data_IF_332273072879
#
_entry.id   IF_332273072879
#
_cell.length_a   1.000
_cell.length_b   1.000
_cell.length_c   1.000
_cell.angle_alpha   90.00
_cell.angle_beta   90.00
_cell.angle_gamma   90.00
#
_symmetry.space_group_name_H-M   'P 1'
#
loop_
_entity.id
_entity.type
_entity.pdbx_description
1 polymer ?
#
# COMPACT_ATOMS: atom_id res chain seq x y z
N UNK A 1 -6.37 7.63 3.06
CA UNK A 1 -6.77 6.33 3.55
C UNK A 1 -5.79 6.79 4.96
N UNK A 2 -6.84 5.89 5.87
CA UNK A 2 -5.76 5.43 7.03
C UNK A 2 -4.57 5.08 7.39
N UNK A 3 -4.20 4.22 6.29
CA UNK A 3 -3.08 3.42 5.82
C UNK A 3 -1.68 4.20 5.90
N UNK A 4 -2.03 5.50 5.05
CA UNK A 4 -0.96 6.51 4.70
C UNK A 4 -0.79 7.56 6.45
N UNK A 5 -1.46 6.74 7.25
CA UNK A 5 -0.86 7.67 8.78
C UNK A 5 0.03 6.99 9.94
N UNK A 6 0.02 5.55 9.43
CA UNK A 6 1.09 5.08 9.88
C UNK A 6 2.42 4.88 8.90
N UNK A 7 2.67 5.07 7.96
CA UNK A 7 3.68 5.87 6.84
C UNK A 7 4.04 7.03 7.07
N UNK A 8 4.97 7.01 8.18
CA UNK A 8 5.96 8.64 8.43
C UNK A 8 6.38 9.23 7.02
N UNK A 9 6.32 10.40 6.50
CA UNK A 9 6.89 10.78 5.44
C UNK A 9 8.21 10.53 4.93
N UNK A 10 9.33 10.78 6.65
CA UNK A 10 10.32 10.76 6.39
C UNK A 10 11.06 9.45 6.43
N UNK A 11 10.60 8.16 6.42
CA UNK A 11 11.24 7.09 6.25
C UNK A 11 10.80 6.92 4.57
N UNK A 12 9.72 7.33 4.11
CA UNK A 12 9.37 7.31 2.59
C UNK A 12 10.73 8.25 2.09
N UNK A 13 11.12 9.05 2.40
CA UNK A 13 11.97 10.68 1.54
C UNK A 13 13.17 10.06 1.40
N UNK A 14 13.56 9.00 2.68
CA UNK A 14 14.71 8.78 3.49
C UNK A 14 15.43 6.99 2.37
N UNK A 15 13.92 6.23 2.14
CA UNK A 15 14.48 5.41 1.28
C UNK A 15 14.13 5.47 -0.25
N UNK A 16 13.00 6.03 -0.54
CA UNK A 16 12.11 6.43 -1.71
C UNK A 16 12.27 7.85 -2.17
N UNK A 17 13.24 8.77 -1.59
CA UNK A 17 13.20 10.53 -1.94
C UNK A 17 14.39 10.44 -3.39
N UNK A 18 14.43 11.40 -3.67
CA UNK A 18 15.18 11.50 -4.66
C UNK A 18 16.51 11.50 -5.16
N UNK A 19 16.87 11.57 -4.01
CA UNK A 19 18.20 11.57 -3.51
C UNK A 19 18.98 10.36 -3.14
N UNK A 20 17.91 9.41 -2.84
CA UNK A 20 18.06 7.76 -2.44
C UNK A 20 18.85 7.06 -3.54
N UNK A 21 19.79 5.49 -3.62
CA UNK A 21 20.19 5.48 -4.65
C UNK A 21 19.18 4.57 -5.25
N UNK A 22 18.94 4.67 -6.80
CA UNK A 22 17.72 4.01 -7.45
C UNK A 22 17.72 2.67 -7.76
N UNK A 23 18.42 1.93 -7.44
CA UNK A 23 18.57 0.78 -6.83
C UNK A 23 17.69 -0.12 -6.02
N UNK A 24 18.49 0.55 -4.41
CA UNK A 24 18.02 0.55 -2.88
C UNK A 24 16.42 1.02 -3.45
N UNK A 25 15.84 2.39 -3.39
CA UNK A 25 14.68 2.36 -3.48
C UNK A 25 14.28 1.12 -4.51
N UNK A 26 13.94 1.04 -5.32
CA UNK A 26 13.49 0.00 -6.09
C UNK A 26 13.46 -1.23 -5.39
N UNK A 27 14.07 -1.96 -4.55
CA UNK A 27 14.56 -3.22 -3.83
C UNK A 27 13.50 -3.04 -2.89
N UNK A 28 13.72 -1.72 -1.97
CA UNK A 28 13.10 -1.41 -0.47
C UNK A 28 11.06 -1.23 -1.07
N UNK A 29 10.91 -0.66 -2.56
CA UNK A 29 9.91 -0.62 -2.97
C UNK A 29 9.14 -2.15 -3.03
N UNK A 30 9.67 -3.30 -4.17
CA UNK A 30 9.73 -4.61 -4.14
C UNK A 30 9.67 -5.19 -2.77
N UNK A 31 9.77 -5.32 -2.29
CA UNK A 31 10.21 -5.76 -0.88
C UNK A 31 8.95 -5.28 -0.07
N UNK A 32 8.83 -3.85 0.32
CA UNK A 32 7.59 -3.66 0.81
C UNK A 32 6.05 -3.81 0.52
N UNK A 33 5.58 -4.05 -0.93
CA UNK A 33 4.49 -4.37 -1.65
C UNK A 33 4.47 -5.63 -1.29
N UNK A 34 5.48 -6.75 -1.37
CA UNK A 34 5.10 -8.31 -1.09
C UNK A 34 4.51 -8.43 0.34
N UNK A 35 5.36 -7.42 1.72
CA UNK A 35 4.55 -7.89 3.06
C UNK A 35 3.45 -6.92 2.94
N UNK A 36 3.41 -6.09 2.41
CA UNK A 36 1.89 -5.24 2.66
C UNK A 36 1.05 -6.06 1.67
N UNK A 37 0.59 -6.87 1.96
CA UNK A 37 -1.28 -8.00 1.55
C UNK A 37 -1.85 -6.86 1.08
N UNK A 38 -2.10 -5.80 0.10
CA UNK A 38 -3.19 -4.96 -0.02
C UNK A 38 -3.49 -5.58 -1.21
N UNK A 39 -5.17 -5.10 -1.00
CA UNK A 39 -6.11 -5.67 -2.48
C UNK A 39 -6.04 -4.41 -3.51
N UNK A 40 -6.20 -4.48 -4.67
CA UNK A 40 -6.12 -3.81 -5.80
C UNK A 40 -6.75 -2.62 -5.53
N UNK A 41 -7.97 -2.40 -4.78
CA UNK A 41 -8.55 -1.38 -4.19
C UNK A 41 -7.77 -0.03 -3.05
N UNK A 42 -6.69 -0.92 -2.89
CA UNK A 42 -5.69 0.18 -1.08
C UNK A 42 -4.32 0.40 -1.83
N UNK A 43 -3.67 -0.29 -3.25
CA UNK A 43 -3.16 -0.16 -3.91
C UNK A 43 -2.96 1.74 -4.37
N UNK A 44 -3.99 1.97 -5.60
CA UNK A 44 -4.09 3.18 -5.75
C UNK A 44 -4.13 4.06 -4.54
N UNK A 45 -5.01 4.38 -3.36
CA UNK A 45 -4.86 5.64 -2.06
C UNK A 45 -3.17 4.99 -1.78
N UNK A 46 -2.23 4.04 -1.66
CA UNK A 46 -1.52 4.09 -1.11
C UNK A 46 -0.07 4.67 -2.11
N UNK A 47 -0.06 4.21 -3.53
CA UNK A 47 0.45 5.11 -4.74
C UNK A 47 0.18 6.57 -4.44
N UNK A 48 -0.91 6.85 -4.61
CA UNK A 48 -1.09 8.96 -4.46
C UNK A 48 -0.52 9.40 -3.33
N UNK A 49 -0.28 8.31 -1.84
CA UNK A 49 0.18 8.77 -0.93
C UNK A 49 1.68 9.24 -1.17
N UNK A 50 2.15 7.87 -1.29
CA UNK A 50 3.39 7.91 -1.40
C UNK A 50 3.85 8.96 -2.74
N UNK A 51 3.16 8.91 -4.08
CA UNK A 51 3.49 9.94 -4.98
C UNK A 51 3.59 11.30 -3.91
N UNK A 52 2.54 11.92 -3.26
CA UNK A 52 2.56 13.42 -2.76
C UNK A 52 3.89 13.37 -1.44
N UNK A 53 3.94 12.59 -1.13
CA UNK A 53 4.71 12.75 -0.31
C UNK A 53 6.42 13.04 -0.96
N UNK A 54 6.09 13.17 -2.34
CA UNK A 54 7.75 13.46 -2.90
C UNK A 54 8.58 12.36 -3.08
N UNK A 55 7.70 10.98 -3.37
CA UNK A 55 9.20 9.83 -3.85
C UNK A 55 8.83 9.39 -5.00
N UNK A 56 9.44 9.23 -5.93
CA UNK A 56 10.01 9.50 -7.34
C UNK A 56 9.24 8.31 -7.97
N UNK A 57 8.68 8.66 -9.05
CA UNK A 57 7.72 8.20 -10.33
C UNK A 57 8.02 6.73 -10.54
N UNK A 58 9.48 6.65 -10.73
CA UNK A 58 9.67 5.17 -11.00
C UNK A 58 9.18 4.28 -9.88
N UNK A 59 9.93 4.33 -8.59
CA UNK A 59 9.66 3.39 -7.14
C UNK A 59 8.58 3.34 -6.93
N UNK A 60 7.78 4.72 -6.95
CA UNK A 60 5.81 4.51 -6.91
C UNK A 60 5.59 3.57 -7.68
N UNK A 61 5.55 3.62 -9.33
CA UNK A 61 4.93 2.45 -10.03
C UNK A 61 5.51 1.04 -9.58
N UNK A 62 6.82 0.93 -9.22
CA UNK A 62 7.11 -0.50 -9.50
C UNK A 62 6.95 -1.24 -7.93
N UNK A 63 6.67 -0.06 -6.81
CA UNK A 63 5.49 -0.54 -5.75
C UNK A 63 3.88 -0.70 -5.95
N UNK A 64 3.07 -0.06 -6.82
CA UNK A 64 2.12 -0.03 -6.92
C UNK A 64 1.92 -1.44 -8.20
N UNK A 65 3.00 -2.24 -8.62
CA UNK A 65 2.93 -3.24 -9.79
C UNK A 65 3.58 -4.39 -8.75
N UNK A 66 4.55 -4.27 -7.79
CA UNK A 66 4.98 -5.05 -7.35
C UNK A 66 3.59 -5.55 -6.37
N UNK A 67 2.80 -5.02 -5.62
CA UNK A 67 1.58 -5.04 -4.71
C UNK A 67 0.27 -6.29 -4.46
N UNK A 68 -0.03 -6.47 -6.08
CA UNK A 68 -0.55 -7.38 -6.36
C UNK A 68 0.25 -8.83 -7.11
N UNK A 69 1.47 -8.42 -7.72
CA UNK A 69 1.96 -9.05 -8.24
C UNK A 69 2.89 -10.33 -7.48
N UNK A 70 3.36 -10.23 -6.47
CA UNK A 70 4.29 -10.64 -5.57
C UNK A 70 3.14 -11.03 -3.62
N UNK A 71 2.02 -10.88 -3.95
CA UNK A 71 1.31 -11.18 -3.05
C UNK A 71 1.70 -12.24 -2.19
N UNK A 72 2.07 -13.11 -1.09
CA UNK A 72 2.23 -14.54 -0.26
C UNK A 72 1.50 -15.25 -0.46
N UNK A 73 -0.30 -14.67 -0.05
CA UNK A 73 -1.41 -15.72 -0.55
C UNK A 73 -1.48 -16.04 -1.60
N UNK A 74 -1.23 -15.35 -3.06
CA UNK A 74 -1.65 -15.46 -3.87
C UNK A 74 -0.24 -16.76 -4.83
N UNK A 75 0.55 -16.90 -4.07
CA UNK A 75 2.09 -17.98 -4.22
C UNK A 75 1.74 -18.76 -3.68
N UNK A 76 1.12 -18.99 -2.11
CA UNK A 76 0.45 -20.12 -1.73
C UNK A 76 -0.68 -20.79 -2.59
N UNK A 77 -1.28 -20.14 -2.76
CA UNK A 77 -3.21 -20.63 -3.67
C UNK A 77 -2.36 -21.16 -5.00
N UNK A 78 -1.60 -20.43 -5.42
CA UNK A 78 -1.02 -21.03 -6.98
C UNK A 78 -0.39 -21.94 -6.91
N UNK A 79 0.70 -22.32 -5.67
CA UNK A 79 1.60 -23.65 -5.52
C UNK A 79 0.98 -24.54 -4.94
N UNK A 80 -0.36 -24.39 -4.34
CA UNK A 80 -1.05 -25.30 -4.35
C UNK A 80 -2.08 -25.99 -5.26
N UNK A 81 -2.17 -25.14 -6.47
CA UNK A 81 -3.48 -25.49 -7.26
C UNK A 81 -2.33 -26.00 -8.39
N UNK A 82 -1.53 -25.30 -9.02
CA UNK A 82 -0.92 -25.96 -9.94
C UNK A 82 0.69 -26.22 -10.15
N UNK A 83 0.80 -26.85 -8.66
CA UNK A 83 2.17 -27.41 -8.33
C UNK A 83 3.54 -26.11 -7.95
N UNK A 84 4.52 -26.57 -7.72
CA UNK A 84 5.37 -25.25 -6.58
C UNK A 84 6.17 -25.02 -7.98
N UNK A 85 7.06 -25.11 -9.58
CA UNK A 85 7.59 -25.10 -10.39
C UNK A 85 6.75 -23.89 -11.17
N UNK A 86 5.63 -23.62 -11.72
CA UNK A 86 4.57 -22.34 -12.06
C UNK A 86 4.43 -21.14 -10.88
N UNK A 87 4.58 -21.50 -9.60
CA UNK A 87 4.47 -20.86 -8.66
C UNK A 87 5.84 -19.87 -8.67
N UNK A 88 7.04 -20.59 -8.78
CA UNK A 88 8.34 -19.88 -8.88
C UNK A 88 8.29 -19.10 -10.00
N UNK A 89 8.21 -19.39 -11.26
CA UNK A 89 8.03 -19.05 -12.40
C UNK A 89 7.45 -17.30 -12.15
N UNK A 90 5.99 -17.66 -11.83
CA UNK A 90 4.84 -16.48 -11.54
C UNK A 90 5.97 -15.30 -10.44
N UNK A 91 6.17 -15.56 -9.53
CA UNK A 91 7.35 -15.19 -8.58
C UNK A 91 8.44 -14.26 -9.57
N UNK A 92 9.09 -14.94 -10.21
CA UNK A 92 10.18 -14.37 -10.60
C UNK A 92 9.50 -13.59 -12.06
N UNK A 93 9.16 -13.83 -13.05
CA UNK A 93 8.40 -13.33 -13.86
C UNK A 93 7.82 -11.68 -13.01
N UNK A 94 6.76 -12.22 -11.79
CA UNK A 94 6.47 -11.05 -11.70
C UNK A 94 7.22 -9.78 -10.84
N UNK A 95 8.48 -10.24 -10.64
CA UNK A 95 8.92 -9.26 -10.09
C UNK A 95 10.36 -8.88 -11.11
N UNK A 96 10.72 -9.36 -12.11
CA UNK A 96 11.07 -8.92 -13.48
C UNK A 96 10.52 -7.76 -13.87
N UNK A 97 8.82 -8.28 -14.58
CA UNK A 97 8.13 -7.02 -14.92
C UNK A 97 7.61 -6.01 -14.11
N UNK A 98 7.81 -6.34 -12.77
CA UNK A 98 8.07 -4.81 -11.75
C UNK A 98 9.38 -4.01 -12.26
N UNK A 99 10.21 -4.62 -12.15
CA UNK A 99 11.61 -3.94 -12.24
C UNK A 99 11.36 -3.56 -13.79
N UNK A 100 10.94 -3.75 -14.89
CA UNK A 100 11.10 -3.40 -16.14
C UNK A 100 10.32 -2.27 -16.39
N UNK A 101 9.08 -2.15 -15.89
CA UNK A 101 7.97 -1.11 -15.73
C UNK A 101 8.63 0.07 -15.09
N UNK A 102 9.27 -0.90 -13.98
CA UNK A 102 9.69 0.58 -13.29
C UNK A 102 10.66 1.50 -13.66
N UNK A 103 11.67 1.05 -13.96
CA UNK A 103 12.49 1.23 -15.06
C UNK A 103 12.22 2.22 -16.24
N UNK A 104 11.50 1.58 -17.31
CA UNK A 104 10.89 2.21 -18.04
C UNK A 104 10.15 3.31 -18.19
N UNK A 105 9.18 3.59 -16.44
CA UNK A 105 8.79 4.99 -16.20
C UNK A 105 9.62 5.76 -15.90
N UNK A 106 11.00 5.44 -14.96
CA UNK A 106 12.05 5.99 -14.57
C UNK A 106 12.67 6.59 -15.98
N UNK A 107 12.88 5.75 -17.14
CA UNK A 107 13.39 6.56 -18.49
C UNK A 107 12.66 7.46 -19.25
N UNK A 108 11.47 7.60 -19.38
CA UNK A 108 10.65 8.37 -20.27
C UNK A 108 10.05 9.76 -18.92
N UNK A 109 9.96 9.67 -17.73
CA UNK A 109 9.54 10.47 -16.81
C UNK A 109 11.15 11.05 -16.26
N UNK A 110 12.07 10.64 -16.71
CA UNK A 110 13.38 11.36 -15.92
C UNK A 110 13.59 12.93 -16.01
N UNK A 111 12.72 13.64 -16.85
CA UNK A 111 13.17 15.02 -17.08
C UNK A 111 11.76 15.96 -16.56
N UNK A 112 10.84 15.81 -15.92
CA UNK A 112 10.03 15.87 -15.06
C UNK A 112 10.35 15.88 -13.67
N UNK A 113 10.49 14.66 -13.60
CA UNK A 113 10.89 13.92 -12.33
C UNK A 113 12.48 14.93 -11.55
N UNK A 114 13.47 15.26 -12.44
CA UNK A 114 14.32 16.22 -12.24
C UNK A 114 13.47 17.63 -11.77
N UNK A 115 12.44 18.20 -12.84
CA UNK A 115 11.98 19.61 -12.64
C UNK A 115 11.64 19.70 -11.39
N UNK A 116 10.30 18.38 -11.12
CA UNK A 116 9.92 18.29 -9.81
C UNK A 116 10.61 18.15 -8.68
N UNK A 117 11.81 17.55 -8.89
CA UNK A 117 12.59 17.69 -7.43
C UNK A 117 13.47 19.01 -6.71
N UNK A 118 13.56 19.88 -8.44
CA UNK A 118 14.35 20.61 -8.29
C UNK A 118 13.50 22.12 -7.69
N UNK A 119 12.00 21.67 -7.84
CA UNK A 119 11.04 22.47 -7.38
C UNK A 119 10.59 21.82 -6.12
N UNK A 120 10.83 20.66 -5.76
CA UNK A 120 10.69 20.32 -4.10
C UNK A 120 11.49 20.68 -3.89
N UNK A 121 12.77 21.14 -3.97
CA UNK A 121 13.72 20.98 -3.09
C UNK A 121 13.93 22.87 -3.14
N UNK A 122 12.97 23.99 -3.34
CA UNK A 122 12.55 25.14 -3.32
C UNK A 122 11.26 25.18 -2.73
N UNK A 123 10.52 24.47 -2.19
CA UNK A 123 9.50 23.97 -1.16
C UNK A 123 9.74 24.21 -0.43
N UNK A 124 9.08 24.82 1.39
CA UNK A 124 9.65 24.83 2.54
C UNK A 124 8.64 23.51 3.01
N UNK A 125 9.15 22.90 3.91
CA UNK A 125 8.83 21.36 4.64
C UNK A 125 7.58 21.59 4.57
N UNK A 126 6.81 20.34 4.51
CA UNK A 126 5.19 20.71 4.81
C UNK A 126 4.73 20.79 6.46
N UNK A 127 3.91 21.64 6.68
CA UNK A 127 3.68 21.79 8.04
C UNK A 127 3.16 20.44 8.77
N UNK A 128 4.06 20.45 9.75
CA UNK A 128 3.39 18.57 10.68
C UNK A 128 1.82 19.20 11.03
N UNK A 129 1.34 17.69 10.22
CA UNK A 129 -0.34 17.99 10.21
C UNK A 129 -0.98 17.59 11.63
N UNK A 130 -0.76 19.00 12.09
CA UNK A 130 -1.47 18.87 13.37
C UNK A 130 -2.88 18.00 13.52
N UNK A 131 -3.01 17.07 13.53
CA UNK A 131 -4.61 16.43 13.75
C UNK A 131 -4.05 16.45 15.40
N UNK A 132 -4.92 16.93 15.90
CA UNK A 132 -5.37 16.46 17.66
C UNK A 132 -5.49 14.83 17.75
N UNK A 133 -4.55 14.62 18.73
CA UNK A 133 -5.01 13.00 19.07
C UNK A 133 -6.35 12.44 19.01
N UNK A 134 -7.46 13.01 19.49
CA UNK A 134 -8.12 12.63 19.85
C UNK A 134 -9.60 12.75 18.41
N UNK A 135 -8.92 13.49 17.42
CA UNK A 135 -9.49 13.11 15.57
C UNK A 135 -8.92 12.06 15.12
N UNK A 136 -7.93 11.37 15.44
CA UNK A 136 -7.64 10.30 15.34
C UNK A 136 -7.86 9.18 15.71
N UNK A 137 -8.24 9.09 17.08
CA UNK A 137 -9.08 8.34 18.03
C UNK A 137 -10.51 8.10 17.42
N UNK A 138 -11.23 9.49 17.13
CA UNK A 138 -12.55 9.52 16.53
C UNK A 138 -12.98 8.85 15.37
N UNK A 139 -11.47 8.79 14.62
CA UNK A 139 -11.53 7.83 13.09
C UNK A 139 -11.40 6.79 13.53
N UNK A 140 -10.38 6.05 14.38
CA UNK A 140 -10.23 4.50 14.28
C UNK A 140 -11.39 4.16 15.27
N UNK A 141 -11.91 4.71 16.16
CA UNK A 141 -13.25 4.40 16.79
C UNK A 141 -14.33 4.01 15.37
N UNK A 142 -14.39 5.08 14.80
CA UNK A 142 -15.22 5.06 13.33
C UNK A 142 -15.13 4.05 12.22
N UNK A 143 -13.75 3.55 12.42
CA UNK A 143 -13.80 2.48 11.22
C UNK A 143 -14.09 1.02 11.78
N UNK A 144 -13.49 1.08 13.30
CA UNK A 144 -13.75 0.56 13.87
C UNK A 144 -14.87 -0.37 13.94
N UNK A 145 -16.31 0.28 14.08
CA UNK A 145 -17.55 0.53 14.89
C UNK A 145 -18.31 -0.25 13.25
N UNK A 146 -17.64 1.04 11.91
CA UNK A 146 -18.07 0.48 10.78
C UNK A 146 -17.76 -1.34 10.37
N UNK A 147 -16.69 -1.62 10.80
CA UNK A 147 -16.48 -2.89 10.35
C UNK A 147 -16.68 -3.54 11.44
N UNK A 148 -17.39 -3.83 12.54
CA UNK A 148 -17.63 -4.39 13.29
C UNK A 148 -19.10 -4.29 13.30
N UNK A 149 -19.63 -3.59 12.39
CA UNK A 149 -21.20 -3.44 11.44
C UNK A 149 -21.15 -4.50 10.54
N UNK A 150 -20.31 -4.61 9.59
CA UNK A 150 -20.20 -5.26 8.63
C UNK A 150 -19.62 -6.86 8.96
N UNK A 151 -19.35 -7.25 9.89
CA UNK A 151 -18.91 -8.58 10.38
C UNK A 151 -20.04 -9.46 10.30
N UNK A 152 -20.15 -10.46 9.48
CA UNK A 152 -21.02 -11.47 9.51
C UNK A 152 -21.56 -12.20 10.75
N UNK A 153 -20.62 -12.01 11.38
CA UNK A 153 -20.75 -12.95 13.06
C UNK A 153 -21.59 -11.92 13.82
N UNK A 154 -21.23 -10.83 13.75
CA UNK A 154 -21.79 -9.54 14.63
C UNK A 154 -22.92 -9.42 14.43
N UNK A 155 -23.56 -9.38 12.87
CA UNK A 155 -24.92 -10.06 12.74
C UNK A 155 -25.52 -10.61 13.35
N UNK A 156 -24.65 -11.97 13.14
CA UNK A 156 -25.39 -13.50 13.63
C UNK A 156 -25.33 -13.29 15.45
N UNK A 157 -24.74 -12.86 16.20
CA UNK A 157 -24.70 -12.37 17.47
C UNK A 157 -26.10 -11.92 17.90
N UNK A 158 -26.13 -10.83 16.98
CA UNK A 158 -27.54 -9.61 17.44
C UNK A 158 -28.50 -10.09 16.93
N UNK A 159 -29.08 -10.79 15.62
CA UNK A 159 -29.84 -11.60 15.21
C UNK A 159 -30.29 -13.09 16.29
N UNK A 160 -29.10 -13.66 16.62
CA UNK A 160 -29.07 -14.99 17.52
C UNK A 160 -29.47 -14.29 18.85
N UNK A 161 -29.25 -13.28 19.66
CA UNK A 161 -30.38 -12.24 20.20
C UNK A 161 -31.57 -11.82 20.02
N UNK A 162 -32.16 -11.91 18.87
CA UNK A 162 -33.25 -11.24 18.59
C UNK A 162 -34.08 -12.56 18.44
N UNK A 163 -33.64 -13.53 17.85
CA UNK A 163 -34.32 -15.00 18.09
C UNK A 163 -34.51 -15.96 19.02
N UNK A 164 -34.07 -15.52 20.37
CA UNK A 164 -33.99 -16.18 21.49
C UNK A 164 -35.23 -15.35 22.29
N UNK A 165 -35.23 -14.42 22.11
CA UNK A 165 -36.41 -13.20 22.48
C UNK A 165 -38.29 -13.40 21.79
N UNK A 166 -37.89 -14.24 20.13
CA UNK A 166 -39.41 -14.27 19.05
C UNK A 166 -39.44 -15.83 19.86
N UNK A 167 -38.86 -17.00 20.42
CA UNK A 167 -39.11 -17.80 20.76
C UNK A 167 -39.48 -18.02 22.38
N UNK A 168 -39.38 -17.09 22.80
CA UNK A 168 -39.93 -17.17 24.37
C UNK A 168 -41.00 -15.94 24.62
N UNK A 169 -41.53 -15.97 23.13
CA UNK A 169 -43.29 -15.65 23.32
C UNK A 169 -43.89 -16.12 22.53
#
# INVERSE_FOLDING_TARGET
GGIITFLSPATVMRYLGPKSNKLAAYGVASVAGTVLAVCSCSVLPMFAGIWQMGAGLGPASAFLYSGPAINILAIFLTARVLGFDIGLWRAAGAVLFAFLVGLGMAGIFRREERARVAAAAVLPDPPPGGRRGWQSGLLLAASYAFYAAWDPRFLALLVGSSLLDYVAA
#
